data_IF_666346056243
#
_entry.id   IF_666346056243
#
_cell.length_a   1.000
_cell.length_b   1.000
_cell.length_c   1.000
_cell.angle_alpha   90.00
_cell.angle_beta   90.00
_cell.angle_gamma   90.00
#
_symmetry.space_group_name_H-M   'P 1'
#
loop_
_entity.id
_entity.type
_entity.pdbx_description
1 polymer ?
#
# COMPACT_ATOMS: atom_id res chain seq x y z
N UNK A 1 4.67 -2.16 -1.72
CA UNK A 1 5.48 -3.30 -1.42
C UNK A 1 6.73 -2.98 -0.76
N UNK A 2 7.41 -2.20 -1.19
CA UNK A 2 8.71 -1.93 -0.94
C UNK A 2 8.63 -1.53 0.87
N UNK A 3 7.74 -0.81 1.00
CA UNK A 3 7.85 -0.02 2.22
C UNK A 3 6.83 -0.88 3.38
N UNK A 4 6.29 -2.13 2.66
CA UNK A 4 5.30 -2.59 3.67
C UNK A 4 6.49 -3.71 4.48
N UNK A 5 7.64 -4.01 3.15
CA UNK A 5 8.56 -5.59 3.74
C UNK A 5 9.72 -4.56 4.54
N UNK A 6 10.29 -3.37 3.95
CA UNK A 6 11.57 -2.48 4.56
C UNK A 6 11.59 -1.38 5.05
N UNK A 7 10.23 -1.13 5.38
CA UNK A 7 9.84 0.13 6.45
C UNK A 7 9.69 0.96 5.34
N UNK A 8 9.36 1.98 5.69
CA UNK A 8 9.40 3.37 5.02
C UNK A 8 10.83 4.00 5.07
N UNK A 9 11.69 3.73 6.05
CA UNK A 9 13.20 4.37 5.70
C UNK A 9 13.43 3.79 4.51
N UNK A 10 13.20 2.68 3.83
CA UNK A 10 13.75 2.19 3.14
C UNK A 10 13.82 3.06 1.49
N UNK A 11 12.78 3.56 1.63
CA UNK A 11 12.39 4.82 0.70
C UNK A 11 13.56 5.32 0.22
N UNK A 12 14.00 5.95 1.54
CA UNK A 12 15.84 6.93 1.25
C UNK A 12 16.52 6.27 0.46
N UNK A 13 16.39 4.96 0.52
CA UNK A 13 18.00 4.26 0.07
C UNK A 13 17.60 3.78 -1.60
N UNK A 14 15.68 3.66 -1.80
CA UNK A 14 15.59 2.76 -3.18
C UNK A 14 15.56 4.56 -4.18
N UNK A 15 15.88 3.98 -5.52
CA UNK A 15 15.47 4.35 -6.73
C UNK A 15 14.83 3.49 -7.78
N UNK A 16 14.17 4.16 -8.51
CA UNK A 16 13.18 3.18 -9.87
C UNK A 16 14.39 3.12 -10.91
N UNK A 17 14.59 1.88 -12.06
CA UNK A 17 15.02 1.61 -12.44
C UNK A 17 13.89 1.51 -14.12
N UNK A 18 14.29 2.40 -15.05
CA UNK A 18 13.34 2.03 -15.74
C UNK A 18 14.20 1.65 -17.43
N UNK A 19 13.99 -0.30 -16.92
CA UNK A 19 14.17 -0.81 -18.51
C UNK A 19 13.71 -0.78 -19.60
N UNK A 20 14.42 -1.07 -20.59
CA UNK A 20 13.98 -0.61 -22.37
C UNK A 20 13.79 0.49 -22.59
N UNK A 21 14.78 1.69 -22.15
CA UNK A 21 15.21 2.79 -22.69
C UNK A 21 14.71 3.36 -23.98
N UNK A 22 15.40 2.54 -24.69
CA UNK A 22 15.06 2.23 -26.39
C UNK A 22 13.75 2.19 -26.72
N UNK A 23 12.98 1.81 -25.79
CA UNK A 23 11.00 1.99 -26.59
C UNK A 23 10.21 3.25 -26.58
N UNK A 24 11.28 4.20 -25.17
CA UNK A 24 11.20 5.79 -25.26
C UNK A 24 11.03 6.38 -26.46
N UNK A 25 11.29 6.21 -27.50
CA UNK A 25 11.64 6.49 -28.53
C UNK A 25 12.14 8.44 -28.96
N UNK A 26 10.51 9.07 -29.38
CA UNK A 26 11.01 10.63 -29.14
C UNK A 26 10.43 10.58 -27.94
N UNK A 27 9.83 10.37 -26.89
CA UNK A 27 9.18 10.64 -26.04
C UNK A 27 10.12 11.02 -24.01
N UNK A 28 10.31 12.10 -23.46
CA UNK A 28 11.33 11.87 -22.35
C UNK A 28 10.42 11.26 -21.34
N UNK A 29 11.58 10.66 -20.61
CA UNK A 29 10.92 9.97 -19.33
C UNK A 29 10.14 10.71 -18.58
N UNK A 30 9.89 11.73 -18.77
CA UNK A 30 9.02 12.65 -17.69
C UNK A 30 7.73 12.56 -18.73
N UNK A 31 7.93 13.24 -19.41
CA UNK A 31 6.54 12.80 -20.02
C UNK A 31 6.08 11.14 -19.93
N UNK A 32 6.71 10.34 -19.82
CA UNK A 32 6.18 9.10 -19.59
C UNK A 32 5.61 9.20 -18.00
N UNK A 33 6.77 9.23 -17.16
CA UNK A 33 5.94 9.02 -15.63
C UNK A 33 4.81 10.54 -15.54
N UNK A 34 4.54 11.32 -16.60
CA UNK A 34 3.04 12.31 -16.33
C UNK A 34 2.12 11.85 -16.75
N UNK A 35 1.76 10.49 -17.42
CA UNK A 35 0.82 9.87 -18.13
C UNK A 35 -0.08 8.69 -17.19
N UNK A 36 0.86 8.50 -15.54
CA UNK A 36 0.43 7.64 -14.64
C UNK A 36 0.69 8.14 -13.19
N UNK A 37 -0.49 8.32 -12.46
CA UNK A 37 -0.43 8.90 -11.48
C UNK A 37 0.34 7.89 -10.24
N UNK A 38 0.23 6.72 -10.65
CA UNK A 38 0.66 5.82 -9.61
C UNK A 38 2.37 5.83 -9.89
N UNK A 39 2.78 5.61 -11.14
CA UNK A 39 4.27 6.20 -11.30
C UNK A 39 4.78 7.73 -10.68
N UNK A 40 3.69 8.77 -10.54
CA UNK A 40 4.04 9.52 -10.33
C UNK A 40 4.52 9.41 -8.43
N UNK A 41 3.31 8.60 -7.92
CA UNK A 41 3.67 8.66 -6.75
C UNK A 41 4.25 7.23 -6.19
N UNK A 42 5.09 6.58 -6.96
CA UNK A 42 6.02 6.00 -7.12
C UNK A 42 7.30 6.38 -6.65
N UNK A 43 7.49 7.52 -7.70
CA UNK A 43 8.84 8.11 -8.00
C UNK A 43 9.28 8.98 -6.76
N UNK A 44 7.65 9.56 -6.61
CA UNK A 44 7.28 10.58 -5.29
C UNK A 44 7.90 9.60 -3.67
N UNK A 45 7.73 8.59 -3.71
CA UNK A 45 8.41 7.59 -2.47
C UNK A 45 9.37 7.48 -2.84
N UNK A 46 10.22 7.21 -4.39
CA UNK A 46 11.73 7.54 -3.89
C UNK A 46 12.70 8.74 -4.43
N UNK A 47 11.80 9.36 -3.22
CA UNK A 47 12.11 10.94 -3.43
C UNK A 47 13.14 11.60 -4.00
N UNK A 48 11.52 11.25 -5.91
CA UNK A 48 12.19 11.96 -7.05
C UNK A 48 13.18 11.25 -8.03
N UNK A 49 13.77 9.87 -7.07
CA UNK A 49 14.83 9.19 -7.78
C UNK A 49 14.43 8.43 -8.94
N UNK A 50 15.01 8.51 -10.36
CA UNK A 50 14.77 6.97 -10.97
C UNK A 50 15.91 7.48 -12.23
N UNK A 51 15.93 6.59 -12.90
CA UNK A 51 17.33 5.97 -14.09
C UNK A 51 16.77 5.47 -15.48
N UNK A 52 16.71 5.75 -16.37
CA UNK A 52 16.71 4.92 -18.05
C UNK A 52 17.77 4.29 -18.20
N UNK A 53 17.81 2.86 -18.31
CA UNK A 53 18.52 2.24 -18.93
C UNK A 53 18.25 1.60 -20.08
N UNK A 54 19.20 1.19 -20.90
CA UNK A 54 18.94 0.15 -21.91
C UNK A 54 19.73 -0.83 -22.00
N UNK A 55 19.07 -1.94 -21.73
CA UNK A 55 19.38 -3.38 -22.07
C UNK A 55 20.65 -4.07 -23.02
N UNK A 56 19.72 -3.30 -24.27
CA UNK A 56 19.87 -3.73 -25.63
C UNK A 56 21.58 -3.43 -26.17
N UNK A 57 21.94 -2.19 -25.32
CA UNK A 57 23.17 -1.32 -25.67
C UNK A 57 24.18 -1.99 -24.59
N UNK A 58 25.46 -2.06 -25.32
CA UNK A 58 26.90 -2.28 -23.83
C UNK A 58 27.38 -1.17 -23.60
N UNK A 59 26.79 -0.20 -23.70
CA UNK A 59 26.81 1.59 -23.19
C UNK A 59 27.39 1.28 -21.81
N UNK A 60 28.86 1.73 -21.67
CA UNK A 60 29.17 1.80 -20.23
C UNK A 60 29.72 3.57 -19.92
N UNK A 61 28.85 4.28 -20.67
CA UNK A 61 28.10 5.46 -20.05
C UNK A 61 26.87 4.99 -19.18
N UNK A 62 26.20 4.57 -19.56
CA UNK A 62 24.83 4.60 -19.15
C UNK A 62 24.90 3.69 -17.36
N UNK A 63 25.95 3.10 -17.52
CA UNK A 63 26.33 2.15 -16.54
C UNK A 63 27.17 3.33 -15.48
N UNK A 64 28.07 3.94 -15.47
CA UNK A 64 28.72 4.68 -15.60
C UNK A 64 27.60 6.49 -14.52
N UNK A 65 26.84 6.45 -14.87
CA UNK A 65 25.63 7.57 -14.71
C UNK A 65 24.98 6.71 -14.04
N UNK A 66 24.35 5.84 -14.10
CA UNK A 66 24.31 5.05 -12.69
C UNK A 66 24.38 4.89 -11.30
N UNK A 67 25.82 4.74 -11.20
CA UNK A 67 26.54 4.37 -10.64
C UNK A 67 26.89 5.41 -9.25
N UNK A 68 27.01 7.13 -10.40
CA UNK A 68 26.96 8.12 -9.68
C UNK A 68 25.74 8.21 -9.17
N UNK A 69 24.62 8.46 -9.89
CA UNK A 69 23.49 8.43 -9.21
C UNK A 69 23.21 7.79 -7.99
N UNK A 70 23.64 6.87 -7.64
CA UNK A 70 23.93 5.67 -6.57
C UNK A 70 24.83 6.36 -5.67
N UNK A 71 25.71 6.83 -5.98
CA UNK A 71 26.55 7.11 -5.20
C UNK A 71 25.72 8.88 -4.22
N UNK A 72 25.63 9.40 -5.21
CA UNK A 72 24.89 11.24 -4.94
C UNK A 72 23.96 10.46 -3.73
N UNK A 73 22.98 9.67 -4.21
CA UNK A 73 21.76 9.09 -3.21
C UNK A 73 22.48 8.55 -1.90
N UNK A 74 23.65 8.21 -1.78
CA UNK A 74 24.28 7.96 -0.45
C UNK A 74 24.78 9.15 0.42
N UNK A 75 25.34 10.01 -0.56
CA UNK A 75 25.42 11.22 -0.01
C UNK A 75 24.24 11.90 0.67
N UNK A 76 23.63 12.09 -0.39
CA UNK A 76 22.33 12.56 0.10
C UNK A 76 21.79 11.79 1.20
N UNK A 77 22.03 10.91 1.40
CA UNK A 77 21.92 10.34 2.81
C UNK A 77 22.32 10.25 4.33
N UNK A 78 23.37 11.14 4.16
CA UNK A 78 24.55 11.06 5.34
C UNK A 78 25.79 10.36 5.08
N UNK A 79 25.62 9.75 3.93
CA UNK A 79 26.72 8.76 3.90
C UNK A 79 26.27 7.50 4.67
N UNK A 80 25.43 7.40 4.64
CA UNK A 80 24.69 5.99 5.42
C UNK A 80 24.30 5.15 4.37
N UNK A 81 23.61 3.82 4.75
CA UNK A 81 23.31 2.64 3.79
C UNK A 81 21.91 2.37 4.78
N UNK A 82 21.14 1.35 4.04
CA UNK A 82 19.68 1.06 4.89
C UNK A 82 20.40 -0.40 5.57
N UNK A 83 20.54 -0.31 7.02
CA UNK A 83 20.63 -1.46 7.98
C UNK A 83 20.02 -2.87 8.19
N UNK A 84 20.18 -3.56 8.74
CA UNK A 84 20.06 -4.83 8.99
C UNK A 84 19.00 -4.25 10.68
N UNK A 85 19.01 -3.39 11.13
CA UNK A 85 18.74 -2.81 12.35
C UNK A 85 16.95 -1.93 11.96
N UNK A 86 17.42 -1.13 11.02
CA UNK A 86 16.09 -0.58 10.30
C UNK A 86 15.42 -1.35 9.67
N UNK A 87 15.70 -2.92 8.81
CA UNK A 87 14.71 -4.02 8.76
C UNK A 87 14.26 -4.37 10.02
N UNK A 88 14.96 -4.76 11.10
CA UNK A 88 14.39 -5.57 12.35
C UNK A 88 13.31 -4.24 12.71
N UNK A 89 13.49 -2.89 12.66
CA UNK A 89 12.54 -2.33 12.92
C UNK A 89 10.87 -2.19 12.29
N UNK A 90 11.18 -2.26 11.09
CA UNK A 90 10.24 -2.52 10.00
C UNK A 90 9.78 -3.75 10.12
N UNK A 91 9.92 -4.69 10.57
CA UNK A 91 9.34 -5.96 10.35
C UNK A 91 8.91 -6.00 11.98
N UNK A 92 9.26 -5.35 13.18
CA UNK A 92 8.84 -5.45 14.51
C UNK A 92 7.27 -3.80 14.06
N UNK A 93 7.47 -3.53 13.62
CA UNK A 93 6.30 -2.63 13.01
C UNK A 93 4.86 -3.25 12.39
N UNK A 94 5.60 -4.01 11.23
CA UNK A 94 4.61 -4.72 10.39
C UNK A 94 4.00 -5.95 11.38
N UNK A 95 4.47 -6.29 11.91
CA UNK A 95 3.77 -7.29 12.74
C UNK A 95 3.47 -7.11 13.90
N UNK A 96 3.29 -5.63 14.33
CA UNK A 96 2.69 -4.81 15.56
C UNK A 96 1.02 -4.60 15.16
N UNK A 97 1.52 -3.57 13.57
CA UNK A 97 0.06 -3.56 13.02
C UNK A 97 -1.12 -4.70 12.25
N UNK A 98 -0.04 -5.60 11.83
CA UNK A 98 -1.41 -7.06 11.91
C UNK A 98 -1.43 -7.30 12.65
N UNK A 99 -1.50 -7.30 14.19
CA UNK A 99 -1.91 -7.57 15.39
C UNK A 99 -2.99 -6.88 15.62
N UNK A 100 -2.79 -5.74 15.33
CA UNK A 100 -3.79 -3.86 15.73
C UNK A 100 -4.80 -4.80 14.82
N UNK A 101 -4.45 -4.90 13.57
CA UNK A 101 -5.95 -4.64 12.33
C UNK A 101 -6.18 -6.08 12.43
N UNK A 102 -5.62 -7.35 13.21
CA UNK A 102 -6.71 -8.59 13.40
C UNK A 102 -7.76 -7.85 14.71
N UNK A 103 -7.36 -7.77 15.58
CA UNK A 103 -8.07 -7.66 17.17
C UNK A 103 -9.01 -6.25 16.59
N UNK A 104 -8.92 -5.17 15.18
CA UNK A 104 -9.95 -4.41 14.89
C UNK A 104 -11.18 -5.08 14.38
N UNK A 105 -10.68 -5.88 13.69
CA UNK A 105 -11.63 -6.80 13.07
C UNK A 105 -12.47 -8.10 13.64
N UNK A 106 -11.69 -8.18 14.53
CA UNK A 106 -12.36 -9.52 15.81
C UNK A 106 -13.58 -8.64 16.39
N UNK A 107 -13.16 -7.18 17.01
CA UNK A 107 -14.10 -6.33 17.79
C UNK A 107 -15.18 -6.28 16.66
N UNK A 108 -14.74 -5.70 15.60
CA UNK A 108 -16.29 -5.49 14.64
C UNK A 108 -16.65 -6.63 14.46
N UNK A 109 -16.47 -7.57 14.04
CA UNK A 109 -17.11 -8.74 13.73
C UNK A 109 -18.27 -9.49 15.07
N UNK A 110 -17.69 -9.19 16.05
CA UNK A 110 -18.56 -9.27 17.65
C UNK A 110 -19.75 -8.41 17.40
N UNK A 111 -19.50 -7.24 17.26
CA UNK A 111 -20.16 -6.36 17.34
C UNK A 111 -20.68 -6.31 16.32
N UNK A 112 -21.16 -6.54 15.22
CA UNK A 112 -21.84 -7.33 14.06
C UNK A 112 -22.68 -7.88 14.63
N UNK A 113 -21.84 -9.42 14.89
CA UNK A 113 -22.84 -10.26 15.50
C UNK A 113 -23.90 -10.01 16.57
N UNK A 114 -23.22 -8.91 17.37
CA UNK A 114 -24.54 -8.70 18.65
C UNK A 114 -25.78 -7.73 18.47
N UNK A 115 -25.28 -7.20 17.36
CA UNK A 115 -26.16 -6.18 16.47
C UNK A 115 -27.56 -7.17 16.02
N UNK A 116 -26.91 -7.75 15.12
CA UNK A 116 -27.98 -8.67 14.26
C UNK A 116 -28.65 -9.96 15.37
N UNK A 117 -27.67 -10.38 16.49
CA UNK A 117 -28.74 -11.04 17.11
C UNK A 117 -30.03 -10.23 17.73
N UNK A 118 -29.53 -8.97 18.58
CA UNK A 118 -30.82 -7.95 19.00
C UNK A 118 -31.93 -7.97 17.96
N UNK A 119 -31.48 -7.61 16.98
CA UNK A 119 -32.49 -7.36 15.95
C UNK A 119 -33.57 -8.80 15.52
N UNK A 120 -33.03 -9.75 15.70
CA UNK A 120 -33.38 -10.90 15.27
C UNK A 120 -34.59 -10.87 16.70
N UNK A 121 -33.91 -11.17 18.15
CA UNK A 121 -34.52 -11.23 18.90
C UNK A 121 -35.93 -10.15 19.24
N UNK A 122 -35.72 -8.97 18.90
CA UNK A 122 -36.75 -7.85 18.45
C UNK A 122 -37.74 -8.11 17.48
N UNK A 123 -37.48 -8.99 16.53
CA UNK A 123 -38.24 -9.54 15.45
C UNK A 123 -39.35 -10.20 16.13
N UNK A 124 -38.58 -11.62 16.74
CA UNK A 124 -39.27 -12.74 17.31
C UNK A 124 -40.14 -12.18 18.63
N UNK A 125 -39.97 -11.29 19.05
CA UNK A 125 -40.78 -10.79 20.20
C UNK A 125 -42.21 -9.85 19.70
N UNK A 126 -42.21 -9.06 18.66
CA UNK A 126 -42.95 -8.42 17.78
C UNK A 126 -44.06 -9.39 16.91
N UNK A 127 -43.38 -11.06 16.68
CA UNK A 127 -44.63 -12.05 16.21
C UNK A 127 -45.38 -12.43 16.91
N UNK A 128 -44.88 -12.19 18.36
CA UNK A 128 -46.09 -13.23 19.78
C UNK A 128 -47.28 -12.33 20.02
N UNK A 129 -47.83 -11.14 19.27
CA UNK A 129 -49.07 -10.53 20.05
C UNK A 129 -50.11 -11.06 18.92
N UNK A 130 -50.87 -12.10 19.70
CA UNK A 130 -52.46 -12.85 19.59
C UNK A 130 -52.95 -12.08 18.97
N UNK A 131 -53.19 -12.47 17.70
CA UNK A 131 -54.79 -12.29 16.88
C UNK A 131 -56.02 -12.29 17.48
N UNK A 132 -56.06 -10.94 17.88
CA UNK A 132 -57.67 -11.03 18.14
C UNK A 132 -59.03 -11.67 17.51
N UNK A 133 -59.40 -12.61 17.64
CA UNK A 133 -60.53 -12.72 16.96
C UNK A 133 -61.83 -12.04 16.72
N UNK A 134 -61.95 -10.84 16.14
CA UNK A 134 -62.91 -10.02 15.82
C UNK A 134 -64.26 -10.93 15.82
N UNK A 135 -65.51 -10.91 16.56
CA UNK A 135 -66.31 -11.18 16.16
C UNK A 135 -67.32 -10.51 14.88
N UNK A 136 -67.48 -11.32 13.74
CA UNK A 136 -68.39 -10.99 12.35
C UNK A 136 -69.90 -10.76 13.30
N UNK A 137 -70.26 -9.63 13.11
CA UNK A 137 -71.51 -9.35 13.55
C UNK A 137 -72.31 -9.38 11.77
N UNK A 138 -72.65 -10.37 11.44
CA UNK A 138 -73.77 -10.59 10.31
C UNK A 138 -74.92 -9.66 10.37
N UNK A 139 -75.56 -8.80 9.57
CA UNK A 139 -76.59 -8.25 9.53
C UNK A 139 -77.01 -8.79 8.21
#
# INVERSE_FOLDING_TARGET
MIQSTFGVEASRFSMVLFTHGDKLKKQTIETFISKSQELQELIYACYGRYHVFNNQTNDQEQTRQLVEKIITMLVDNGGGYYTMKMFKKAQKASKKERKRHSKELRVAEQDRRSTLRADVEGEMNLGGKSVKRGKCLLQ
#
